data_IF_949977775552
#
_entry.id   IF_949977775552
#
_cell.length_a   1.000
_cell.length_b   1.000
_cell.length_c   1.000
_cell.angle_alpha   90.00
_cell.angle_beta   90.00
_cell.angle_gamma   90.00
#
_symmetry.space_group_name_H-M   'P 1'
#
loop_
_entity.id
_entity.type
_entity.pdbx_description
1 polymer ?
#
# COMPACT_ATOMS: atom_id res chain seq x y z
N UNK A 1 -16.45 -44.16 5.96
CA UNK A 1 -15.59 -42.96 7.24
C UNK A 1 -15.14 -41.86 6.45
N UNK A 2 -16.14 -40.73 6.14
CA UNK A 2 -15.97 -39.38 5.84
C UNK A 2 -15.43 -38.60 6.85
N UNK A 3 -13.74 -38.33 6.71
CA UNK A 3 -12.63 -37.64 7.08
C UNK A 3 -13.50 -35.97 6.65
N UNK A 4 -14.30 -35.34 7.24
CA UNK A 4 -14.57 -34.28 7.00
C UNK A 4 -13.39 -33.16 7.53
N UNK A 5 -12.21 -32.70 6.84
CA UNK A 5 -11.61 -31.78 6.91
C UNK A 5 -12.05 -29.97 7.43
N UNK A 6 -12.80 -29.91 8.86
CA UNK A 6 -12.77 -29.14 9.16
C UNK A 6 -12.10 -27.83 8.96
N UNK A 7 -11.58 -26.91 8.07
CA UNK A 7 -10.73 -26.12 7.65
C UNK A 7 -10.82 -25.00 9.05
N UNK A 8 -10.00 -25.08 10.01
CA UNK A 8 -10.19 -24.16 10.72
C UNK A 8 -9.26 -23.09 10.26
N UNK A 9 -10.43 -22.03 9.42
CA UNK A 9 -10.40 -20.96 8.98
C UNK A 9 -10.16 -19.60 10.39
N UNK A 10 -8.39 -20.28 10.77
CA UNK A 10 -7.86 -19.11 11.29
C UNK A 10 -8.38 -17.61 10.73
N UNK A 11 -9.26 -16.60 11.77
CA UNK A 11 -9.96 -15.74 11.06
C UNK A 11 -8.31 -14.83 11.03
N UNK A 12 -8.40 -14.94 9.56
CA UNK A 12 -7.20 -14.16 9.18
C UNK A 12 -7.45 -12.90 9.19
N UNK A 13 -6.59 -11.93 10.28
CA UNK A 13 -6.70 -10.62 11.13
C UNK A 13 -7.27 -9.65 9.58
N UNK A 14 -7.85 -9.17 9.74
CA UNK A 14 -8.32 -7.92 8.79
C UNK A 14 -7.80 -6.84 8.71
N UNK A 15 -7.07 -6.19 7.67
CA UNK A 15 -5.86 -5.14 8.06
C UNK A 15 -7.14 -3.86 7.13
N UNK A 16 -7.01 -3.23 8.28
CA UNK A 16 -8.36 -1.89 8.09
C UNK A 16 -7.11 -0.90 7.15
N UNK A 17 -7.34 -0.60 5.95
CA UNK A 17 -6.52 0.54 4.96
C UNK A 17 -7.53 1.72 5.32
N UNK A 18 -6.80 2.97 5.50
CA UNK A 18 -7.31 3.83 5.97
C UNK A 18 -7.05 5.36 5.05
N UNK A 19 -7.99 5.77 3.85
CA UNK A 19 -7.40 6.84 2.96
C UNK A 19 -5.99 8.40 3.02
N UNK A 20 -4.49 8.00 2.76
CA UNK A 20 -4.10 9.13 2.68
C UNK A 20 -4.35 10.48 1.91
N UNK A 21 -5.23 11.08 2.61
CA UNK A 21 -5.11 12.24 2.13
C UNK A 21 -3.78 12.99 1.11
N UNK A 22 -4.03 13.57 0.35
CA UNK A 22 -3.16 14.62 0.08
C UNK A 22 -1.79 14.02 -0.34
N UNK A 23 -1.59 12.86 -0.35
CA UNK A 23 -0.74 11.93 -1.03
C UNK A 23 -0.62 12.42 -2.44
N UNK A 24 0.45 12.30 -3.00
CA UNK A 24 1.28 12.62 -4.26
C UNK A 24 1.60 11.62 -5.19
N UNK A 25 1.39 10.91 -5.87
CA UNK A 25 1.98 10.05 -6.80
C UNK A 25 2.47 10.18 -8.39
N UNK A 26 3.18 9.81 -8.80
CA UNK A 26 3.89 9.64 -9.97
C UNK A 26 4.14 8.39 -10.95
N UNK A 27 3.38 7.97 -12.35
CA UNK A 27 4.43 7.15 -12.66
C UNK A 27 4.59 7.46 -13.53
N UNK A 28 6.13 7.33 -13.81
CA UNK A 28 7.31 7.73 -14.99
C UNK A 28 6.93 9.03 -15.14
N UNK A 29 7.05 10.10 -13.96
CA UNK A 29 6.89 11.26 -13.75
C UNK A 29 5.36 12.15 -13.85
N UNK A 30 4.56 11.68 -14.53
CA UNK A 30 3.34 11.80 -14.70
C UNK A 30 2.25 11.62 -13.69
N UNK A 31 1.32 12.06 -13.20
CA UNK A 31 0.40 12.14 -12.63
C UNK A 31 -0.78 10.79 -13.22
N UNK A 32 -1.25 9.92 -12.77
CA UNK A 32 -1.80 9.17 -12.92
C UNK A 32 -3.58 9.63 -12.95
N UNK A 33 -4.50 8.95 -13.97
CA UNK A 33 -6.00 9.68 -13.93
C UNK A 33 -6.64 8.97 -12.78
N UNK A 34 -6.42 8.14 -12.05
CA UNK A 34 -7.20 7.31 -11.45
C UNK A 34 -6.72 6.64 -10.62
N UNK A 35 -6.28 7.08 -9.16
CA UNK A 35 -5.20 6.71 -8.17
C UNK A 35 -5.97 7.08 -6.77
N UNK A 36 -5.26 6.43 -5.49
CA UNK A 36 -5.95 6.66 -4.07
C UNK A 36 -5.13 5.73 -3.28
N UNK A 37 -4.05 6.09 -2.61
CA UNK A 37 -3.51 5.62 -1.54
C UNK A 37 -3.99 5.79 -0.01
N UNK A 38 -4.01 4.30 0.37
CA UNK A 38 -3.92 3.44 1.94
C UNK A 38 -2.77 3.39 2.75
N UNK A 39 -2.90 3.73 4.08
CA UNK A 39 -2.16 3.02 4.75
C UNK A 39 -2.81 1.93 5.86
N UNK A 40 -1.76 0.91 5.79
CA UNK A 40 -2.51 -0.26 7.42
C UNK A 40 -2.32 0.76 8.43
N UNK A 41 -3.87 1.02 9.42
CA UNK A 41 -4.19 1.74 10.14
C UNK A 41 -3.14 3.16 10.33
N UNK A 42 -1.88 3.30 11.37
CA UNK A 42 -1.51 4.17 11.75
C UNK A 42 -0.32 4.65 11.02
N UNK A 43 0.62 3.84 10.64
CA UNK A 43 2.02 3.50 9.91
C UNK A 43 1.94 3.35 8.38
N UNK A 44 2.74 4.06 7.45
CA UNK A 44 2.81 4.20 6.29
C UNK A 44 3.46 3.20 5.52
N UNK A 45 3.39 1.74 6.69
CA UNK A 45 4.26 0.23 5.96
C UNK A 45 2.97 -0.44 6.51
N UNK A 46 2.65 -1.31 5.54
CA UNK A 46 2.22 -1.48 4.42
C UNK A 46 1.88 -0.39 4.04
N UNK A 47 1.53 -0.42 2.61
CA UNK A 47 1.00 0.82 1.68
C UNK A 47 -0.32 -0.13 0.32
N UNK A 48 -1.55 0.46 0.18
CA UNK A 48 -2.36 -0.36 -0.59
C UNK A 48 -2.73 1.12 -1.53
N UNK A 49 -1.92 1.07 -3.05
CA UNK A 49 -2.18 2.10 -3.69
C UNK A 49 -3.49 1.26 -4.82
N UNK A 50 -4.29 1.94 -5.00
CA UNK A 50 -5.51 1.46 -6.36
C UNK A 50 -5.23 2.46 -7.62
N UNK A 51 -5.02 1.82 -7.90
CA UNK A 51 -4.45 2.81 -9.45
C UNK A 51 -5.28 1.94 -10.65
N UNK A 52 -6.42 2.60 -10.96
CA UNK A 52 -7.04 2.40 -12.03
C UNK A 52 -7.86 0.80 -11.00
N UNK A 53 -8.06 -0.04 -12.15
CA UNK A 53 -8.12 -1.32 -12.06
C UNK A 53 -7.13 -2.20 -11.38
N UNK A 54 -6.00 -1.56 -10.77
CA UNK A 54 -5.43 -2.54 -10.11
C UNK A 54 -5.05 -2.27 -8.92
N UNK A 55 -4.77 -2.85 -7.74
CA UNK A 55 -4.51 -2.85 -6.20
C UNK A 55 -2.95 -3.44 -5.85
N UNK A 56 -2.07 -2.75 -5.68
CA UNK A 56 -0.77 -2.55 -5.36
C UNK A 56 -0.26 -2.56 -3.90
N UNK A 57 -0.04 -3.65 -3.41
CA UNK A 57 0.28 -3.51 -2.04
C UNK A 57 1.96 -3.69 -2.00
N UNK A 58 2.29 -2.50 -0.98
CA UNK A 58 3.73 -1.93 -1.05
C UNK A 58 4.29 -2.24 0.43
N UNK A 59 5.44 -3.40 0.88
CA UNK A 59 5.97 -2.92 1.73
C UNK A 59 6.86 -2.79 1.82
N UNK A 60 7.09 -1.15 2.30
CA UNK A 60 8.44 -0.58 1.87
C UNK A 60 9.63 -1.03 2.59
N UNK A 61 9.28 -1.38 4.08
CA UNK A 61 10.97 -1.82 4.80
C UNK A 61 11.65 -2.95 4.29
N UNK A 62 10.23 -4.26 3.66
CA UNK A 62 10.79 -5.42 2.74
C UNK A 62 11.30 -4.86 1.63
N UNK A 63 11.22 -3.47 0.90
CA UNK A 63 11.33 -3.57 -0.65
C UNK A 63 10.70 -4.36 -1.46
N UNK A 64 9.25 -4.43 -0.85
CA UNK A 64 8.39 -5.89 -2.00
C UNK A 64 6.94 -5.01 -2.28
N UNK A 65 6.81 -5.73 -3.32
CA UNK A 65 5.22 -5.13 -3.93
C UNK A 65 4.49 -6.30 -4.08
N UNK A 66 3.55 -6.19 -4.07
CA UNK A 66 2.55 -7.44 -4.08
C UNK A 66 0.81 -6.68 -5.27
N UNK A 67 0.72 -7.95 -6.43
CA UNK A 67 -0.42 -7.36 -7.00
C UNK A 67 -1.72 -8.07 -6.50
N UNK A 68 -2.75 -7.62 -5.85
CA UNK A 68 -4.10 -8.14 -5.26
C UNK A 68 -4.75 -8.03 -6.22
N UNK A 69 -6.03 -8.87 -5.92
CA UNK A 69 -7.16 -8.70 -6.56
C UNK A 69 -7.73 -7.60 -6.14
N UNK A 70 -8.37 -6.16 -7.23
CA UNK A 70 -9.54 -5.17 -6.47
C UNK A 70 -10.43 -5.70 -5.75
N UNK A 71 -11.21 -7.37 -6.62
CA UNK A 71 -12.12 -7.65 -5.96
C UNK A 71 -12.09 -8.47 -4.43
N UNK A 72 -11.13 -8.40 -4.03
CA UNK A 72 -10.42 -8.89 -2.68
C UNK A 72 -11.16 -7.61 -1.00
N UNK A 73 -10.93 -6.66 -1.97
CA UNK A 73 -10.87 -5.55 -1.22
C UNK A 73 -12.57 -5.17 -0.98
N UNK A 74 -12.60 -5.45 0.25
CA UNK A 74 -13.78 -4.97 1.03
C UNK A 74 -14.15 -3.78 1.25
N UNK A 75 -15.02 -2.69 0.68
CA UNK A 75 -15.40 -1.44 1.13
C UNK A 75 -16.27 -1.39 2.54
N UNK A 76 -16.02 -0.37 3.41
CA UNK A 76 -15.82 -0.09 4.33
C UNK A 76 -16.18 1.80 4.75
N UNK A 77 -17.05 2.14 4.05
CA UNK A 77 -17.26 3.21 3.50
C UNK A 77 -15.96 4.04 3.05
N UNK A 78 -14.74 5.08 3.82
CA UNK A 78 -14.27 5.16 2.93
C UNK A 78 -12.85 4.16 3.42
N UNK A 79 -13.04 3.26 4.09
CA UNK A 79 -12.16 2.41 4.51
C UNK A 79 -11.64 1.31 3.45
N UNK A 80 -10.67 0.59 3.35
CA UNK A 80 -10.82 -1.01 2.82
C UNK A 80 -10.71 -1.79 3.71
N UNK A 81 -10.94 -3.17 3.57
CA UNK A 81 -10.76 -4.12 4.27
C UNK A 81 -9.74 -4.82 3.43
N UNK A 82 -8.64 -5.71 3.87
CA UNK A 82 -8.35 -6.95 3.24
C UNK A 82 -7.69 -7.63 4.13
N UNK A 83 -6.91 -9.20 3.77
CA UNK A 83 -7.08 -10.29 4.37
C UNK A 83 -5.53 -10.18 4.01
N UNK A 84 -4.46 -10.54 4.82
CA UNK A 84 -3.45 -10.69 4.87
C UNK A 84 -2.96 -11.89 4.42
N UNK A 85 -3.91 -13.32 4.94
CA UNK A 85 -3.96 -14.44 4.09
C UNK A 85 -4.47 -14.31 2.72
N UNK A 86 -4.84 -12.93 1.81
CA UNK A 86 -5.09 -13.07 0.39
C UNK A 86 -4.12 -12.53 -0.25
N UNK A 87 -2.89 -12.18 0.41
CA UNK A 87 -1.79 -12.00 0.18
C UNK A 87 -0.92 -13.03 -1.10
N UNK A 88 -0.52 -12.21 -2.28
CA UNK A 88 0.12 -13.01 -3.16
C UNK A 88 1.64 -14.07 -2.70
N UNK A 89 2.19 -15.48 -3.28
CA UNK A 89 3.26 -16.01 -2.54
C UNK A 89 4.27 -15.06 -3.12
N UNK A 90 4.19 -14.92 -4.12
CA UNK A 90 5.29 -14.01 -5.62
C UNK A 90 5.25 -12.71 -5.38
N UNK A 91 6.10 -12.07 -5.16
CA UNK A 91 6.16 -10.21 -5.21
C UNK A 91 6.49 -9.90 -6.80
N UNK A 92 5.63 -8.80 -7.21
CA UNK A 92 6.21 -8.41 -7.89
C UNK A 92 8.15 -8.14 -8.11
N UNK A 93 8.23 -8.27 -9.12
CA UNK A 93 9.78 -7.65 -9.49
C UNK A 93 9.83 -6.53 -9.08
N UNK A 94 10.76 -5.43 -8.49
CA UNK A 94 11.02 -4.28 -8.39
C UNK A 94 12.52 -4.38 -7.99
N UNK A 95 12.63 -2.85 -7.98
CA UNK A 95 14.29 -2.20 -8.01
C UNK A 95 14.60 -1.09 -7.27
N UNK A 96 15.11 -0.36 -7.66
CA UNK A 96 15.53 1.09 -7.58
C UNK A 96 15.15 1.61 -5.93
N UNK A 97 14.44 0.75 -5.30
CA UNK A 97 14.03 1.48 -3.61
C UNK A 97 14.58 2.65 -3.49
N UNK A 98 14.13 3.44 -2.74
CA UNK A 98 14.37 4.62 -2.21
C UNK A 98 13.55 5.06 -1.28
N UNK A 99 13.71 5.53 0.41
CA UNK A 99 12.17 5.79 0.86
C UNK A 99 13.63 7.27 1.36
N UNK A 100 12.82 8.36 1.37
CA UNK A 100 13.44 9.86 1.87
C UNK A 100 12.43 10.20 2.23
N UNK A 101 13.03 11.11 3.51
CA UNK A 101 12.34 12.12 4.03
C UNK A 101 13.00 13.55 3.34
N UNK A 102 12.09 14.26 2.62
CA UNK A 102 11.80 15.29 1.66
C UNK A 102 11.12 16.71 2.45
N UNK A 103 11.46 16.39 4.10
CA UNK A 103 10.50 17.44 4.71
C UNK A 103 9.29 17.76 4.95
N UNK A 104 8.73 17.87 4.15
CA UNK A 104 7.13 18.26 4.30
C UNK A 104 6.45 16.42 3.85
N UNK A 105 7.13 15.99 3.60
CA UNK A 105 6.80 14.33 2.97
C UNK A 105 7.73 13.62 3.04
N UNK A 106 7.16 12.23 3.36
CA UNK A 106 8.17 11.33 3.12
C UNK A 106 8.05 10.70 1.78
N UNK A 107 8.95 10.28 0.80
CA UNK A 107 8.92 10.08 -0.51
C UNK A 107 9.39 8.90 -0.94
N UNK A 108 9.01 7.97 -1.14
CA UNK A 108 8.97 6.24 -1.30
C UNK A 108 9.32 6.05 -3.16
N UNK A 109 10.05 6.02 -3.61
CA UNK A 109 10.39 5.89 -4.90
C UNK A 109 10.93 4.46 -5.44
N UNK A 110 10.37 3.76 -5.91
CA UNK A 110 10.87 2.08 -6.89
C UNK A 110 10.32 2.38 -8.08
N UNK A 111 11.00 0.96 -8.81
CA UNK A 111 10.65 0.34 -9.98
C UNK A 111 10.36 -0.52 -10.44
N UNK A 112 9.06 -0.87 -10.82
CA UNK A 112 8.25 -2.34 -11.32
C UNK A 112 8.88 -2.73 -12.37
N UNK A 113 9.77 -3.70 -12.28
CA UNK A 113 10.96 -4.53 -13.26
C UNK A 113 9.90 -5.09 -14.16
N UNK A 114 8.81 -5.79 -14.04
CA UNK A 114 7.93 -6.10 -14.84
C UNK A 114 7.37 -5.36 -16.26
N UNK A 115 7.39 -4.48 -15.66
CA UNK A 115 6.81 -3.02 -16.54
C UNK A 115 7.86 -1.91 -17.27
N UNK A 116 8.82 -1.98 -16.28
CA UNK A 116 9.89 -0.91 -16.52
C UNK A 116 9.40 0.43 -16.40
N UNK A 117 8.37 0.22 -15.10
CA UNK A 117 7.62 1.69 -14.55
C UNK A 117 8.46 2.13 -13.15
N UNK A 118 8.75 3.20 -13.19
CA UNK A 118 8.88 4.53 -11.90
C UNK A 118 7.66 4.28 -11.43
N UNK A 119 7.60 4.03 -9.99
CA UNK A 119 6.75 4.84 -9.06
C UNK A 119 7.30 5.67 -7.90
N UNK A 120 6.48 7.14 -7.92
CA UNK A 120 7.14 7.67 -6.92
C UNK A 120 5.87 8.42 -6.39
N UNK A 121 6.19 7.98 -4.54
CA UNK A 121 4.92 8.07 -4.21
C UNK A 121 5.74 9.23 -2.60
N UNK A 122 4.55 10.14 -2.63
CA UNK A 122 5.12 11.14 -1.46
C UNK A 122 3.48 11.25 -0.59
N UNK A 123 3.88 10.92 0.35
CA UNK A 123 3.21 10.89 1.72
C UNK A 123 3.65 12.45 2.50
N UNK A 124 2.33 13.22 2.75
CA UNK A 124 2.22 14.37 3.35
C UNK A 124 3.11 13.59 5.27
N UNK A 125 4.03 14.28 5.57
CA UNK A 125 3.89 14.27 7.28
C UNK A 125 3.39 15.18 7.35
N UNK A 126 2.06 14.72 8.43
CA UNK A 126 1.61 16.11 9.41
C UNK A 126 2.57 16.73 10.14
N UNK A 127 3.42 17.49 10.32
CA UNK A 127 4.60 18.03 11.06
C UNK A 127 3.17 18.02 12.45
N UNK A 128 4.52 17.51 13.33
CA UNK A 128 4.10 17.62 14.51
C UNK A 128 4.08 19.00 15.61
N UNK A 129 2.81 19.55 15.22
CA UNK A 129 2.53 20.53 15.71
C UNK A 129 2.85 20.94 17.41
N UNK A 130 3.15 19.55 18.42
CA UNK A 130 3.19 19.76 20.03
C UNK A 130 4.71 20.31 19.95
N UNK A 131 6.21 20.26 18.46
CA UNK A 131 7.26 20.82 18.98
C UNK A 131 7.16 22.19 19.11
N UNK A 132 6.29 22.82 19.09
CA UNK A 132 6.28 24.20 19.47
C UNK A 132 5.78 24.96 20.13
N UNK A 133 6.68 24.77 21.39
CA UNK A 133 6.62 25.75 22.79
C UNK A 133 8.11 25.39 23.58
N UNK A 134 8.87 26.08 23.35
CA UNK A 134 9.83 27.22 24.13
C UNK A 134 9.84 28.89 24.03
#
# INVERSE_FOLDING_TARGET
MFLVLGMCAHAAEKVTWIPISDAILRIDDRAPKQWNLYRAGKRSDPLLLLLGSRALVFYVRNQAAYEISPTQLEHKGKDLLWRETEKPEKPLATSEWSTRDIGSALRIRMKLASEGRVVDIQIPQIPDLRRGIY
#
